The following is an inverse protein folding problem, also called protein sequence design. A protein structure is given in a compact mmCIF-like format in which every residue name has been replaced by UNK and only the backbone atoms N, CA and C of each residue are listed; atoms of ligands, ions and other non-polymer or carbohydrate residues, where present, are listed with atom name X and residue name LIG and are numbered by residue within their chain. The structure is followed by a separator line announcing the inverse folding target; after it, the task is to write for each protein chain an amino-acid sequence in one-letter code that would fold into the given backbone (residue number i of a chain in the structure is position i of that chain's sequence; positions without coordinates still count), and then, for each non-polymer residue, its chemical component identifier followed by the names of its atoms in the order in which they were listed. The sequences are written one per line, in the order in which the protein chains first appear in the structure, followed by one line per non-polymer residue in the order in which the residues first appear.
data_IF_263040296039
#
_entry.id   IF_263040296039
#
_cell.length_a   1.000
_cell.length_b   1.000
_cell.length_c   1.000
_cell.angle_alpha   90.00
_cell.angle_beta   90.00
_cell.angle_gamma   90.00
#
_symmetry.space_group_name_H-M   'P 1'
#
loop_
_entity.id
_entity.type
_entity.pdbx_description
1 polymer ?
#
# COMPACT_ATOMS: atom_id res chain seq x y z
N UNK A 1 -60.01 -27.35 6.53
CA UNK A 1 -58.50 -28.17 6.96
C UNK A 1 -57.75 -27.03 7.73
N UNK A 2 -57.48 -27.36 8.76
CA UNK A 2 -56.26 -26.44 10.36
C UNK A 2 -56.17 -25.34 9.55
N UNK A 3 -56.70 -24.32 11.13
CA UNK A 3 -56.12 -23.42 11.34
C UNK A 3 -54.86 -24.11 11.71
N UNK A 4 -53.55 -22.87 12.13
CA UNK A 4 -52.46 -23.24 12.75
C UNK A 4 -52.50 -21.24 12.98
N UNK A 5 -52.89 -20.77 14.42
CA UNK A 5 -52.00 -19.96 15.03
C UNK A 5 -50.86 -20.19 15.82
N UNK A 6 -49.94 -19.45 16.16
CA UNK A 6 -48.93 -19.59 16.43
C UNK A 6 -48.25 -18.60 18.16
N UNK A 7 -48.25 -18.91 19.38
CA UNK A 7 -48.18 -18.63 20.56
C UNK A 7 -47.14 -17.48 21.19
N UNK A 8 -47.47 -16.35 21.10
CA UNK A 8 -46.94 -15.61 22.17
C UNK A 8 -45.63 -16.32 23.14
N UNK A 9 -44.31 -15.79 23.42
CA UNK A 9 -44.00 -16.55 24.37
C UNK A 9 -42.90 -15.15 24.69
N UNK A 10 -43.45 -14.65 25.97
CA UNK A 10 -42.73 -13.47 26.82
C UNK A 10 -41.35 -14.07 27.90
N UNK A 11 -39.89 -13.94 27.66
CA UNK A 11 -38.95 -14.42 28.95
C UNK A 11 -38.29 -13.51 29.48
N UNK A 12 -39.43 -12.64 30.45
CA UNK A 12 -38.18 -12.14 31.75
C UNK A 12 -37.20 -12.96 32.53
N UNK A 13 -36.30 -13.01 32.42
CA UNK A 13 -35.71 -13.25 33.46
C UNK A 13 -34.67 -11.74 34.11
N UNK A 14 -35.31 -11.81 35.39
CA UNK A 14 -34.18 -10.33 35.96
C UNK A 14 -33.54 -11.45 37.17
N UNK A 15 -32.38 -11.33 37.23
CA UNK A 15 -31.30 -11.33 38.01
C UNK A 15 -30.15 -10.62 38.32
N UNK A 16 -31.12 -9.50 39.59
CA UNK A 16 -29.53 -8.90 39.94
C UNK A 16 -29.47 -9.71 41.38
N UNK A 17 -28.01 -9.63 41.37
CA UNK A 17 -26.90 -10.08 42.03
C UNK A 17 -26.14 -8.82 42.87
N UNK A 18 -27.07 -9.06 43.82
CA UNK A 18 -25.95 -7.76 45.16
C UNK A 18 -25.10 -8.99 45.73
N UNK A 19 -23.59 -8.58 45.71
CA UNK A 19 -22.36 -9.09 46.31
C UNK A 19 -22.44 -8.10 47.36
N UNK A 20 -21.37 -8.05 48.37
CA UNK A 20 -21.68 -7.13 49.52
C UNK A 20 -19.75 -6.33 49.56
N UNK A 21 -19.27 -5.81 49.87
CA UNK A 21 -18.47 -5.03 50.42
C UNK A 21 -17.66 -5.62 51.60
N UNK A 22 -16.57 -6.21 50.80
CA UNK A 22 -15.46 -6.70 51.61
C UNK A 22 -14.50 -5.13 51.66
N UNK A 23 -14.14 -4.11 52.85
CA UNK A 23 -13.36 -3.57 53.02
C UNK A 23 -12.16 -4.10 53.65
N UNK A 24 -11.14 -4.07 52.38
CA UNK A 24 -9.69 -4.51 53.19
C UNK A 24 -8.65 -3.51 52.63
N UNK A 25 -8.62 -2.35 53.77
CA UNK A 25 -7.42 -0.97 53.56
C UNK A 25 -6.10 -1.95 53.99
N UNK A 26 -5.10 -1.78 53.03
CA UNK A 26 -3.35 -1.78 53.40
C UNK A 26 -3.12 -0.35 52.69
N UNK A 27 -2.71 0.01 53.62
CA UNK A 27 -1.45 1.43 53.11
C UNK A 27 -0.14 0.72 52.96
N UNK A 28 0.19 1.17 51.93
CA UNK A 28 1.29 1.07 51.08
C UNK A 28 1.73 2.61 51.07
N UNK A 29 2.06 3.30 50.83
CA UNK A 29 2.39 4.26 50.73
C UNK A 29 4.42 4.26 50.30
N UNK A 30 4.71 3.75 49.27
CA UNK A 30 5.64 3.12 48.93
C UNK A 30 6.43 4.73 47.41
N UNK A 31 7.31 5.24 48.31
CA UNK A 31 8.22 6.46 47.61
C UNK A 31 7.51 7.18 46.53
N UNK A 32 7.50 8.69 46.83
CA UNK A 32 6.99 9.42 45.36
C UNK A 32 8.33 9.34 44.78
N UNK A 33 8.03 8.44 43.58
CA UNK A 33 8.88 9.03 42.16
C UNK A 33 8.54 10.40 41.69
N UNK A 34 9.60 11.66 41.60
CA UNK A 34 8.86 12.42 40.94
C UNK A 34 8.18 12.18 39.40
N UNK A 35 7.83 12.69 39.09
CA UNK A 35 7.16 12.76 38.13
C UNK A 35 8.07 13.11 37.09
N UNK A 36 8.16 11.90 35.98
CA UNK A 36 9.06 12.07 34.92
C UNK A 36 8.16 12.77 34.09
N UNK A 37 9.02 13.84 33.85
CA UNK A 37 7.89 15.08 32.88
C UNK A 37 8.47 14.42 31.77
N UNK A 38 7.90 13.20 31.07
CA UNK A 38 7.88 12.21 30.14
C UNK A 38 7.15 13.92 28.76
N UNK A 39 8.02 13.87 27.75
CA UNK A 39 6.99 15.12 27.28
C UNK A 39 5.95 14.48 26.57
N UNK A 40 4.89 15.16 26.60
CA UNK A 40 3.40 14.21 25.66
C UNK A 40 3.90 14.07 24.26
N UNK A 41 4.12 12.97 24.41
CA UNK A 41 4.14 12.33 22.94
C UNK A 41 3.04 12.62 21.91
N UNK A 42 3.09 13.30 20.97
CA UNK A 42 2.41 14.43 20.31
C UNK A 42 1.87 12.92 19.65
N UNK A 43 0.85 12.71 19.75
CA UNK A 43 0.29 11.77 18.79
C UNK A 43 -0.11 12.87 17.36
N UNK A 44 0.52 12.73 16.83
CA UNK A 44 0.37 12.92 15.00
C UNK A 44 -0.89 12.74 14.30
N UNK A 45 -1.68 13.74 14.10
CA UNK A 45 -2.91 12.94 13.49
C UNK A 45 -2.68 12.34 12.37
N UNK A 46 -3.27 11.03 11.78
CA UNK A 46 -3.10 10.21 10.61
C UNK A 46 -3.05 10.69 9.47
N UNK A 47 -2.30 10.33 8.72
CA UNK A 47 -2.18 11.08 7.29
C UNK A 47 -3.62 10.92 6.48
N UNK A 48 -4.15 12.05 5.41
CA UNK A 48 -5.02 11.70 4.43
C UNK A 48 -4.64 12.39 3.65
N UNK A 49 -4.72 12.10 2.13
CA UNK A 49 -4.57 12.57 1.27
C UNK A 49 -6.14 13.20 0.64
N UNK A 50 -5.92 14.46 0.91
CA UNK A 50 -7.52 15.33 0.40
C UNK A 50 -7.43 15.55 -1.38
N UNK A 51 -6.48 15.44 -2.13
CA UNK A 51 -6.89 15.18 -3.38
C UNK A 51 -7.28 13.68 -4.23
N UNK A 52 -7.00 12.89 -3.06
CA UNK A 52 -7.11 11.39 -3.61
C UNK A 52 -8.56 10.70 -3.40
N UNK A 53 -9.26 10.56 -4.91
CA UNK A 53 -10.08 9.81 -4.65
C UNK A 53 -11.09 8.99 -3.77
N UNK A 54 -11.90 8.68 -3.53
CA UNK A 54 -12.62 7.82 -1.65
C UNK A 54 -13.40 6.89 -2.96
N UNK A 55 -13.76 6.76 -3.97
CA UNK A 55 -14.54 5.44 -4.97
C UNK A 55 -14.14 4.98 -5.87
N UNK A 56 -14.31 4.47 -6.54
CA UNK A 56 -13.77 3.26 -7.97
C UNK A 56 -14.75 4.61 -9.31
N UNK A 57 -13.58 4.79 -10.12
CA UNK A 57 -14.21 5.55 -11.22
C UNK A 57 -14.49 4.68 -12.40
N UNK A 58 -14.28 3.52 -12.47
CA UNK A 58 -14.14 2.34 -13.12
C UNK A 58 -15.98 1.93 -13.39
N UNK A 59 -16.37 2.05 -14.74
CA UNK A 59 -17.59 1.34 -15.37
C UNK A 59 -17.85 0.36 -15.28
N UNK A 60 -18.93 -0.45 -14.49
CA UNK A 60 -19.30 -1.81 -14.44
C UNK A 60 -19.34 -2.26 -15.89
N UNK A 61 -20.02 -1.55 -16.93
CA UNK A 61 -19.90 -2.21 -18.28
C UNK A 61 -18.65 -2.22 -18.56
N UNK A 62 -17.40 -2.48 -18.62
CA UNK A 62 -15.99 -2.07 -18.98
C UNK A 62 -15.59 -3.52 -17.48
N UNK A 63 -15.49 -3.86 -16.41
CA UNK A 63 -15.27 -4.57 -15.74
C UNK A 63 -14.60 -5.68 -16.54
N UNK A 64 -15.05 -6.50 -17.41
CA UNK A 64 -14.64 -7.50 -18.71
C UNK A 64 -14.10 -6.71 -19.96
N UNK A 65 -13.94 -6.12 -20.14
CA UNK A 65 -13.46 -5.39 -21.34
C UNK A 65 -12.37 -4.69 -21.21
N UNK A 66 -11.71 -4.57 -22.82
CA UNK A 66 -10.40 -3.64 -22.61
C UNK A 66 -10.38 -2.54 -22.03
N UNK A 67 -12.01 -1.50 -22.32
CA UNK A 67 -12.38 -0.46 -21.85
C UNK A 67 -12.33 -0.41 -20.35
N UNK A 68 -11.98 0.98 -19.42
CA UNK A 68 -11.75 0.95 -18.18
C UNK A 68 -10.59 2.00 -17.71
N UNK A 69 -10.59 1.93 -16.66
CA UNK A 69 -9.52 2.44 -15.41
C UNK A 69 -8.17 1.21 -15.61
N UNK A 70 -6.78 1.78 -16.06
CA UNK A 70 -6.18 0.98 -15.36
C UNK A 70 -5.21 1.55 -14.34
N UNK A 71 -4.31 1.58 -13.43
CA UNK A 71 -3.29 1.87 -12.67
C UNK A 71 -2.43 1.53 -12.55
N UNK A 72 -0.84 1.87 -13.25
CA UNK A 72 0.56 1.43 -13.14
C UNK A 72 1.36 2.29 -12.11
N UNK A 73 2.48 1.52 -11.63
CA UNK A 73 3.14 2.14 -11.01
C UNK A 73 4.92 1.11 -11.12
N UNK A 74 5.82 1.90 -11.62
CA UNK A 74 7.10 1.11 -11.56
C UNK A 74 7.43 2.18 -10.26
N UNK A 75 9.25 1.84 -10.32
CA UNK A 75 9.81 2.34 -9.00
C UNK A 75 9.64 3.83 -8.99
N UNK A 76 9.65 5.09 -9.99
CA UNK A 76 10.19 5.76 -10.09
C UNK A 76 8.51 6.91 -10.67
N UNK A 77 7.52 6.10 -10.84
CA UNK A 77 6.37 6.36 -11.45
C UNK A 77 5.00 6.01 -11.24
N UNK A 78 3.80 7.12 -11.36
CA UNK A 78 2.70 5.93 -11.38
C UNK A 78 1.93 6.94 -12.67
N UNK A 79 1.05 6.14 -13.29
CA UNK A 79 0.54 6.18 -14.52
C UNK A 79 -1.05 5.48 -14.33
N UNK A 80 -1.67 6.36 -14.26
CA UNK A 80 -3.23 5.96 -14.82
C UNK A 80 -3.66 6.11 -16.11
N UNK A 81 -3.97 5.04 -16.58
CA UNK A 81 -4.42 5.14 -18.19
C UNK A 81 -6.24 4.98 -18.46
N UNK A 82 -6.70 5.94 -19.32
CA UNK A 82 -8.28 5.91 -19.38
C UNK A 82 -8.70 5.33 -20.81
N UNK A 83 -9.12 4.00 -21.01
CA UNK A 83 -9.82 3.46 -22.37
C UNK A 83 -10.46 3.88 -22.24
N UNK A 84 -11.33 4.84 -22.60
CA UNK A 84 -12.76 4.81 -23.15
C UNK A 84 -13.82 4.61 -21.72
N UNK A 85 -13.10 4.79 -20.60
CA UNK A 85 -14.25 4.78 -19.66
C UNK A 85 -15.42 5.46 -19.51
N UNK A 86 -15.28 6.70 -19.73
CA UNK A 86 -16.74 7.45 -19.71
C UNK A 86 -16.95 7.88 -20.87
N UNK A 87 -16.05 8.58 -21.87
CA UNK A 87 -16.06 8.76 -23.22
C UNK A 87 -15.35 8.05 -23.85
N UNK A 88 -14.95 8.71 -25.18
CA UNK A 88 -14.60 7.65 -26.27
C UNK A 88 -12.81 8.17 -26.70
N UNK A 89 -12.54 8.82 -25.90
CA UNK A 89 -11.31 9.55 -25.54
C UNK A 89 -10.15 8.41 -24.80
N UNK A 90 -8.77 8.01 -25.13
CA UNK A 90 -8.20 7.97 -24.77
C UNK A 90 -7.16 8.56 -24.07
N UNK A 91 -7.07 8.31 -22.88
CA UNK A 91 -6.00 9.56 -21.92
C UNK A 91 -5.11 8.79 -21.18
N UNK A 92 -4.22 9.32 -20.53
CA UNK A 92 -3.30 9.19 -19.51
C UNK A 92 -3.19 10.22 -18.93
N UNK A 93 -2.48 9.94 -17.23
CA UNK A 93 -2.04 10.54 -16.47
C UNK A 93 -0.62 10.22 -15.53
N UNK A 94 0.27 10.48 -16.22
CA UNK A 94 1.43 10.03 -15.65
C UNK A 94 2.60 10.80 -14.37
N UNK A 95 2.73 10.44 -13.12
CA UNK A 95 3.50 11.09 -12.03
C UNK A 95 4.84 10.52 -12.59
N UNK A 96 5.81 11.75 -12.54
CA UNK A 96 7.07 11.44 -12.84
C UNK A 96 7.56 12.55 -11.64
N UNK A 97 8.86 12.21 -10.79
CA UNK A 97 9.22 13.56 -10.19
C UNK A 97 8.16 14.27 -9.18
N UNK A 98 7.29 13.64 -9.00
CA UNK A 98 6.37 14.24 -8.60
C UNK A 98 5.38 15.10 -9.19
N UNK A 99 5.61 15.58 -10.45
CA UNK A 99 4.60 16.27 -11.67
C UNK A 99 3.97 15.77 -12.01
N UNK A 100 2.52 16.09 -12.98
CA UNK A 100 1.86 15.20 -13.37
C UNK A 100 1.99 15.35 -14.94
N UNK A 101 2.07 14.70 -15.91
CA UNK A 101 2.18 14.81 -17.34
C UNK A 101 0.72 13.96 -17.55
N UNK A 102 0.05 15.17 -18.61
CA UNK A 102 -1.06 14.73 -19.32
C UNK A 102 -0.52 13.94 -20.54
N UNK A 103 -1.38 12.74 -21.26
CA UNK A 103 -0.67 11.93 -22.37
C UNK A 103 -2.32 11.55 -22.74
N UNK A 104 -2.07 11.49 -24.31
CA UNK A 104 -3.56 11.60 -24.88
C UNK A 104 -2.90 10.75 -26.25
N UNK A 105 -3.89 9.23 -26.28
CA UNK A 105 -3.65 8.40 -27.69
C UNK A 105 -4.66 8.98 -28.91
N UNK A 106 -4.55 9.14 -30.17
CA UNK A 106 -5.79 9.31 -30.99
C UNK A 106 -6.46 8.49 -31.42
N UNK A 107 -6.10 6.85 -31.53
CA UNK A 107 -6.33 5.67 -31.86
C UNK A 107 -5.97 4.30 -31.08
N UNK A 108 -6.48 3.30 -31.01
CA UNK A 108 -5.81 2.00 -30.77
C UNK A 108 -5.54 1.02 -32.34
N UNK A 109 -4.29 0.33 -31.82
CA UNK A 109 -4.76 -0.77 -33.00
C UNK A 109 -5.16 -1.87 -32.74
N UNK A 110 -5.81 -2.89 -33.03
CA UNK A 110 -6.26 -4.51 -33.01
C UNK A 110 -5.35 -5.10 -33.70
N UNK A 111 -4.49 -6.03 -32.67
CA UNK A 111 -3.86 -6.72 -32.99
C UNK A 111 -3.82 -8.47 -32.68
N UNK A 112 -4.35 -8.84 -33.41
CA UNK A 112 -5.05 -10.37 -33.00
C UNK A 112 -6.29 -9.83 -31.76
N UNK A 113 -5.84 -10.39 -30.60
CA UNK A 113 -6.96 -9.90 -29.57
C UNK A 113 -6.17 -8.97 -28.66
N UNK A 114 -5.41 -8.87 -28.77
CA UNK A 114 -4.30 -7.24 -27.98
C UNK A 114 -4.75 -6.16 -28.65
N UNK A 115 -5.21 -4.78 -27.85
CA UNK A 115 -5.67 -3.70 -28.46
C UNK A 115 -4.40 -3.13 -27.93
N UNK A 116 -3.71 -1.80 -28.49
CA UNK A 116 -2.36 -0.98 -28.73
C UNK A 116 -3.00 0.57 -28.62
N UNK A 117 -2.75 1.34 -27.94
CA UNK A 117 -2.20 2.66 -28.01
C UNK A 117 -1.04 3.37 -27.60
N UNK A 118 -0.90 4.18 -28.45
CA UNK A 118 0.63 5.04 -28.39
C UNK A 118 0.31 6.18 -27.63
N UNK A 119 0.54 6.67 -26.66
CA UNK A 119 0.03 7.83 -25.51
C UNK A 119 1.09 9.07 -25.75
N UNK A 120 1.34 10.18 -25.79
CA UNK A 120 2.17 11.02 -26.47
C UNK A 120 1.79 12.18 -25.42
N UNK A 121 3.00 12.70 -24.83
CA UNK A 121 3.07 14.03 -24.06
C UNK A 121 4.44 14.72 -23.55
N UNK A 122 4.32 15.30 -22.63
CA UNK A 122 5.78 16.21 -22.61
C UNK A 122 6.01 16.68 -21.26
N UNK A 123 7.49 16.51 -20.70
CA UNK A 123 7.97 16.49 -19.47
C UNK A 123 8.96 17.52 -19.42
N UNK A 124 9.13 18.37 -18.90
CA UNK A 124 10.54 19.35 -19.13
C UNK A 124 10.51 20.27 -20.32
N UNK A 125 9.54 20.32 -21.56
CA UNK A 125 9.24 20.37 -22.68
C UNK A 125 10.04 19.56 -23.65
N UNK A 126 10.53 18.58 -23.01
CA UNK A 126 10.87 16.92 -23.73
C UNK A 126 9.85 15.88 -24.14
N UNK A 127 9.30 15.75 -25.58
CA UNK A 127 8.23 14.25 -26.10
C UNK A 127 8.69 13.85 -25.31
N UNK A 128 7.75 12.97 -24.60
CA UNK A 128 8.07 11.48 -24.21
C UNK A 128 6.42 10.63 -24.42
N UNK A 129 7.32 9.50 -24.51
CA UNK A 129 6.11 8.30 -25.10
C UNK A 129 5.98 7.10 -24.64
N UNK A 130 4.57 6.60 -24.42
CA UNK A 130 4.68 5.06 -24.27
C UNK A 130 3.63 4.16 -25.10
N UNK A 131 3.93 3.32 -25.20
CA UNK A 131 2.91 2.07 -25.44
C UNK A 131 2.31 1.47 -24.76
N UNK A 132 0.84 1.54 -24.55
CA UNK A 132 -0.17 0.73 -23.45
C UNK A 132 -0.85 0.00 -24.60
N UNK A 133 -0.27 -1.82 -24.30
CA UNK A 133 -1.24 -2.94 -24.98
C UNK A 133 -2.24 -3.78 -23.44
N UNK A 134 -3.51 -4.24 -23.79
CA UNK A 134 -4.33 -5.07 -23.21
C UNK A 134 -4.80 -5.80 -23.84
N UNK A 135 -5.11 -7.06 -23.34
CA UNK A 135 -6.29 -8.15 -23.98
C UNK A 135 -7.16 -7.20 -23.91
N UNK A 136 -8.21 -8.26 -25.07
CA UNK A 136 -9.78 -7.69 -24.95
C UNK A 136 -10.66 -8.10 -23.66
N UNK A 137 -10.07 -8.63 -22.98
CA UNK A 137 -11.03 -9.05 -21.77
C UNK A 137 -10.89 -7.55 -20.44
N UNK A 138 -9.39 -7.28 -20.73
CA UNK A 138 -8.82 -6.09 -19.95
C UNK A 138 -7.43 -6.63 -18.95
N UNK A 139 -7.68 -7.93 -19.38
CA UNK A 139 -6.22 -8.63 -18.83
C UNK A 139 -4.99 -8.21 -19.21
N UNK A 140 -3.70 -8.56 -18.41
CA UNK A 140 -2.66 -8.96 -18.94
C UNK A 140 -1.64 -7.04 -19.58
N UNK A 141 -2.52 -6.18 -18.97
CA UNK A 141 -1.99 -5.13 -19.28
C UNK A 141 -0.31 -4.34 -18.93
N UNK A 142 -0.18 -3.88 -19.79
CA UNK A 142 0.91 -3.78 -20.07
C UNK A 142 1.94 -2.33 -20.88
N UNK A 143 2.99 -1.33 -20.03
CA UNK A 143 2.96 -0.51 -20.43
C UNK A 143 4.66 -0.36 -21.12
N UNK A 144 5.14 -0.04 -21.57
CA UNK A 144 6.22 -0.22 -22.62
C UNK A 144 6.37 1.14 -23.32
N UNK A 145 8.23 1.33 -22.76
CA UNK A 145 8.41 3.13 -23.17
C UNK A 145 9.93 2.98 -23.09
N UNK A 146 10.23 3.81 -24.36
CA UNK A 146 11.87 3.97 -24.56
C UNK A 146 12.35 5.44 -23.35
N UNK A 147 11.27 6.23 -22.75
CA UNK A 147 11.55 7.16 -22.04
C UNK A 147 11.30 6.71 -20.87
N UNK A 148 11.29 5.44 -20.36
CA UNK A 148 10.97 4.57 -18.82
C UNK A 148 11.49 3.58 -18.99
N UNK A 149 12.74 3.09 -18.77
CA UNK A 149 13.31 1.72 -18.92
C UNK A 149 12.54 0.76 -17.56
N UNK A 150 11.86 1.33 -16.53
CA UNK A 150 11.90 0.90 -15.78
C UNK A 150 10.24 -0.30 -15.87
N UNK A 151 10.53 -1.29 -15.94
CA UNK A 151 8.99 -2.35 -15.74
C UNK A 151 7.97 -1.41 -15.57
N UNK A 152 6.84 -1.31 -15.53
CA UNK A 152 5.39 -1.06 -15.03
C UNK A 152 4.54 -2.24 -14.07
N UNK A 153 4.05 -2.67 -13.50
CA UNK A 153 3.39 -3.46 -13.06
C UNK A 153 1.61 -2.74 -12.89
N UNK A 154 0.83 -3.50 -13.79
CA UNK A 154 -0.29 -2.32 -14.22
C UNK A 154 -1.49 -3.40 -13.94
N UNK A 155 -2.40 -2.79 -13.35
CA UNK A 155 -3.68 -3.35 -12.86
C UNK A 155 -5.27 -2.29 -13.32
N UNK A 156 -5.85 -3.52 -13.50
CA UNK A 156 -7.23 -2.77 -14.19
C UNK A 156 -8.13 -2.40 -12.78
N UNK A 157 -8.55 -0.96 -12.45
CA UNK A 157 -9.80 -0.56 -11.51
C UNK A 157 -11.07 -1.57 -12.23
N UNK A 158 -12.01 -2.06 -11.23
CA UNK A 158 -13.08 -2.59 -11.39
C UNK A 158 -14.34 -1.73 -10.96
N UNK A 159 -15.47 -1.67 -11.44
CA UNK A 159 -16.66 -0.67 -10.09
C UNK A 159 -16.70 -0.88 -9.08
N UNK A 160 -16.13 -2.20 -8.73
CA UNK A 160 -16.27 -2.48 -7.23
C UNK A 160 -14.85 -2.40 -6.41
N UNK A 161 -13.79 -2.00 -7.21
CA UNK A 161 -12.62 -2.13 -6.61
C UNK A 161 -11.99 -0.95 -6.93
N UNK A 162 -11.78 0.08 -5.52
CA UNK A 162 -10.65 0.96 -6.73
C UNK A 162 -9.20 0.80 -6.48
N UNK A 163 -8.13 1.33 -6.96
CA UNK A 163 -6.72 1.00 -6.97
C UNK A 163 -6.00 2.42 -6.47
N UNK A 164 -5.49 2.48 -5.73
CA UNK A 164 -4.98 3.50 -5.02
C UNK A 164 -3.37 3.05 -4.91
N UNK A 165 -2.33 4.60 -4.94
CA UNK A 165 -0.92 4.04 -5.37
C UNK A 165 -0.75 4.63 -3.91
N UNK A 166 0.04 4.47 -3.39
CA UNK A 166 1.67 4.49 -2.22
C UNK A 166 2.75 4.43 -2.96
N UNK A 167 3.34 5.46 -2.32
CA UNK A 167 4.48 5.80 -2.33
C UNK A 167 5.07 6.00 -1.01
N UNK A 168 6.61 5.79 -0.84
CA UNK A 168 7.41 5.43 0.32
C UNK A 168 8.41 5.35 0.58
N UNK A 169 8.96 5.12 1.64
CA UNK A 169 10.50 4.72 2.35
C UNK A 169 10.15 3.09 2.82
N UNK A 170 11.77 2.86 2.42
CA UNK A 170 11.89 1.48 3.66
C UNK A 170 13.58 1.67 4.06
N UNK A 171 13.55 1.34 5.61
CA UNK A 171 14.61 1.61 6.22
C UNK A 171 14.75 0.11 6.63
N UNK A 172 15.88 0.30 7.35
CA UNK A 172 16.70 -1.41 7.88
C UNK A 172 17.21 -1.07 8.95
N UNK A 173 17.07 -1.30 9.89
CA UNK A 173 18.43 -0.92 11.16
C UNK A 173 19.17 -1.99 10.67
N UNK A 174 20.33 -1.84 11.11
CA UNK A 174 21.95 -2.52 10.74
C UNK A 174 21.54 -3.58 12.17
N UNK A 175 21.52 -4.44 12.24
CA UNK A 175 21.35 -4.87 13.39
C UNK A 175 23.38 -5.61 13.18
N UNK A 176 23.81 -4.88 13.78
CA UNK A 176 25.57 -5.21 14.03
C UNK A 176 25.37 -6.75 14.03
N UNK A 177 25.73 -7.30 12.65
CA UNK A 177 26.19 -9.01 12.86
C UNK A 177 27.54 -8.36 13.76
N UNK A 178 27.80 -9.43 14.83
CA UNK A 178 29.11 -9.72 14.53
C UNK A 178 29.85 -9.79 13.91
N UNK A 179 30.50 -9.29 13.51
CA UNK A 179 31.78 -9.65 11.73
C UNK A 179 32.45 -10.49 12.80
N UNK A 180 32.74 -12.05 12.23
CA UNK A 180 33.36 -12.76 12.77
C UNK A 180 34.70 -12.47 12.18
N UNK A 181 35.56 -11.85 13.10
CA UNK A 181 36.73 -10.85 13.18
C UNK A 181 37.64 -12.27 13.34
N UNK A 182 38.02 -13.03 12.51
CA UNK A 182 38.92 -13.89 12.77
C UNK A 182 40.28 -13.07 13.03
N UNK A 183 40.57 -13.06 14.30
CA UNK A 183 41.81 -12.65 15.11
C UNK A 183 43.02 -12.51 14.50
N UNK A 184 43.13 -11.62 13.74
CA UNK A 184 44.56 -11.95 12.74
C UNK A 184 44.76 -10.18 13.36
N UNK A 185 45.46 -10.25 14.78
CA UNK A 185 46.16 -9.03 15.54
C UNK A 185 46.12 -7.46 14.88
N UNK A 186 44.97 -6.83 14.94
CA UNK A 186 44.73 -5.77 14.38
C UNK A 186 45.05 -4.70 15.52
N UNK A 187 45.84 -3.81 15.41
CA UNK A 187 45.71 -2.97 16.29
C UNK A 187 44.53 -2.15 16.46
N UNK A 188 43.79 -2.08 17.65
CA UNK A 188 42.80 -1.42 17.93
C UNK A 188 43.18 -0.16 17.95
N UNK A 189 43.08 0.77 16.99
CA UNK A 189 42.93 2.21 17.11
C UNK A 189 41.09 2.39 16.83
N UNK A 190 40.52 3.05 17.64
CA UNK A 190 38.95 3.55 18.33
C UNK A 190 38.17 3.68 17.44
N UNK A 191 37.57 2.72 16.79
CA UNK A 191 36.19 2.69 15.92
C UNK A 191 35.12 3.13 16.96
N UNK A 192 34.58 3.91 16.93
CA UNK A 192 33.51 4.41 18.08
C UNK A 192 32.51 4.24 16.55
N UNK A 193 31.72 3.12 16.96
CA UNK A 193 30.20 2.72 16.13
C UNK A 193 29.31 3.23 16.96
N UNK A 194 28.53 3.78 16.70
CA UNK A 194 27.32 4.66 16.83
C UNK A 194 25.81 3.29 17.18
N UNK A 195 25.42 3.36 18.18
CA UNK A 195 24.60 2.47 18.17
C UNK A 195 23.21 2.11 17.83
N UNK A 196 22.95 2.69 16.59
CA UNK A 196 21.89 3.16 16.23
C UNK A 196 21.79 3.70 14.82
N UNK A 197 22.23 3.24 14.00
CA UNK A 197 22.13 4.41 12.92
C UNK A 197 20.80 3.38 11.83
N UNK A 198 19.93 4.23 11.67
CA UNK A 198 19.33 3.89 10.97
C UNK A 198 19.20 4.29 9.29
N UNK A 199 19.28 3.05 8.17
CA UNK A 199 19.85 3.63 6.75
C UNK A 199 18.13 3.68 6.12
N UNK A 200 18.42 4.51 5.66
CA UNK A 200 17.23 4.81 4.37
C UNK A 200 17.81 3.86 3.26
N UNK A 201 17.12 2.76 2.95
CA UNK A 201 17.84 2.16 1.88
C UNK A 201 17.31 1.81 0.50
N UNK A 202 15.79 2.45 0.54
CA UNK A 202 15.43 2.53 -0.57
C UNK A 202 14.17 3.76 -0.65
N UNK A 203 13.06 3.98 -2.06
CA UNK A 203 11.82 4.27 -1.62
C UNK A 203 10.97 3.11 -2.17
N UNK A 204 10.14 2.89 -2.49
CA UNK A 204 8.76 1.92 -2.90
C UNK A 204 7.46 2.51 -3.04
N UNK A 205 7.00 1.86 -4.32
CA UNK A 205 5.96 2.24 -4.52
C UNK A 205 5.03 0.81 -4.34
N UNK A 206 4.03 1.22 -4.49
CA UNK A 206 2.35 0.19 -3.79
C UNK A 206 1.46 0.62 -4.66
N UNK A 207 0.37 -0.81 -5.25
CA UNK A 207 -0.81 -0.89 -5.71
C UNK A 207 -1.48 -1.52 -4.48
N UNK A 208 -2.55 -0.96 -4.26
CA UNK A 208 -3.62 -0.89 -3.02
C UNK A 208 -4.88 -1.58 -3.73
N UNK A 209 -5.51 -2.35 -4.09
CA UNK A 209 -7.14 -2.35 -4.09
C UNK A 209 -8.20 -2.51 -2.85
N UNK A 210 -8.76 -1.82 -2.81
CA UNK A 210 -10.10 -1.75 -1.65
C UNK A 210 -10.88 -2.12 -2.63
N UNK A 211 -11.66 -3.53 -1.87
CA UNK A 211 -12.83 -3.71 -2.70
C UNK A 211 -14.53 -3.29 -1.05
N UNK A 212 -15.41 -3.38 -1.54
CA UNK A 212 -16.72 -3.13 -0.47
C UNK A 212 -17.19 -4.42 -0.11
N UNK A 213 -16.45 -5.25 -0.18
CA UNK A 213 -17.35 -6.79 0.32
C UNK A 213 -16.09 -7.95 0.56
N UNK A 214 -14.98 -8.16 0.09
CA UNK A 214 -13.65 -9.70 -0.10
C UNK A 214 -12.74 -9.23 -0.97
N UNK A 215 -11.39 -9.21 -0.56
CA UNK A 215 -10.30 -9.94 -1.71
C UNK A 215 -9.81 -8.17 -1.25
N UNK A 216 -9.76 -7.35 -0.53
CA UNK A 216 -8.88 -6.46 -0.51
C UNK A 216 -7.40 -6.83 -1.08
N UNK A 217 -6.11 -6.75 -1.45
CA UNK A 217 -5.00 -6.94 -1.99
C UNK A 217 -3.92 -5.68 -2.19
N UNK A 218 -2.94 -5.92 -1.87
CA UNK A 218 -1.70 -5.03 -2.45
C UNK A 218 -0.62 -5.76 -3.23
N UNK A 219 0.25 -5.05 -3.73
CA UNK A 219 1.37 -5.50 -4.62
C UNK A 219 2.18 -4.12 -4.57
N UNK A 220 3.61 -4.82 -4.23
CA UNK A 220 4.40 -3.39 -3.81
C UNK A 220 5.55 -3.68 -5.35
N UNK A 221 6.07 -2.56 -5.70
CA UNK A 221 7.16 -2.98 -6.62
C UNK A 221 8.36 -2.00 -6.15
N UNK A 222 9.94 -1.96 -6.42
CA UNK A 222 10.72 -1.76 -5.55
C UNK A 222 11.46 -0.94 -6.53
N UNK A 223 12.30 0.27 -5.81
CA UNK A 223 13.63 0.89 -6.95
C UNK A 223 14.83 -0.22 -7.02
N UNK A 224 15.26 0.21 -8.16
CA UNK A 224 15.95 -1.00 -8.23
C UNK A 224 17.58 -1.42 -7.56
N UNK A 225 18.33 -2.47 -7.86
CA UNK A 225 19.17 -2.52 -6.20
C UNK A 225 18.76 -3.24 -5.21
N UNK A 226 18.34 -4.51 -5.30
CA UNK A 226 18.76 -5.18 -3.96
C UNK A 226 17.73 -6.02 -2.78
N UNK A 227 17.65 -6.80 -2.79
CA UNK A 227 17.48 -7.98 -1.45
C UNK A 227 16.19 -8.65 -1.13
N UNK A 228 15.09 -7.45 -1.31
CA UNK A 228 13.48 -7.59 -0.80
C UNK A 228 12.95 -8.35 -1.84
N UNK A 229 12.38 -9.52 -1.69
CA UNK A 229 10.99 -9.99 -2.94
C UNK A 229 10.64 -9.41 -1.70
N UNK A 230 9.74 -8.67 -2.53
CA UNK A 230 8.64 -7.51 -2.43
C UNK A 230 7.35 -8.87 -2.29
N UNK A 231 6.23 -8.18 -0.83
CA UNK A 231 5.23 -9.44 -0.69
C UNK A 231 3.91 -8.87 -1.68
N UNK A 232 3.39 -9.43 -2.37
CA UNK A 232 1.72 -9.11 -2.52
C UNK A 232 1.05 -9.80 -1.01
N UNK A 233 0.00 -9.29 -1.13
CA UNK A 233 -0.56 -10.09 -0.33
C UNK A 233 -2.34 -9.62 0.15
N UNK A 234 -3.04 -10.12 1.54
CA UNK A 234 -4.19 -9.43 1.60
C UNK A 234 -4.33 -8.75 2.76
N UNK A 235 -5.34 -7.80 3.05
CA UNK A 235 -5.53 -6.71 3.51
C UNK A 235 -6.90 -7.19 4.69
N UNK A 236 -6.72 -7.62 5.74
CA UNK A 236 -7.61 -7.80 6.74
C UNK A 236 -7.52 -6.79 7.98
N UNK A 237 -8.77 -5.86 8.40
CA UNK A 237 -9.36 -5.23 9.07
C UNK A 237 -8.09 -3.92 9.23
N UNK A 238 -8.20 -3.89 8.19
CA UNK A 238 -7.08 -2.82 7.99
C UNK A 238 -4.82 -3.02 8.67
N UNK A 239 -4.53 -4.39 8.63
CA UNK A 239 -3.50 -4.61 8.63
C UNK A 239 -3.29 -5.43 7.51
N UNK A 240 -1.92 -5.59 6.72
CA UNK A 240 -0.80 -5.86 5.47
C UNK A 240 -0.87 -6.88 5.47
N UNK A 241 -0.81 -8.48 5.32
CA UNK A 241 -0.55 -9.64 5.00
C UNK A 241 0.23 -10.07 4.32
N UNK A 242 1.47 -10.74 3.78
CA UNK A 242 1.52 -10.81 2.67
C UNK A 242 1.15 -12.66 2.21
N UNK A 243 1.48 -13.02 1.37
CA UNK A 243 0.95 -14.74 0.65
C UNK A 243 1.35 -15.69 1.71
N UNK A 244 2.76 -15.62 2.76
CA UNK A 244 2.51 -16.30 3.73
C UNK A 244 1.97 -16.12 4.91
N UNK A 245 1.45 -15.61 5.00
CA UNK A 245 0.61 -14.83 5.78
C UNK A 245 1.32 -13.94 7.31
N UNK A 246 2.80 -13.07 6.81
CA UNK A 246 2.84 -12.74 7.49
C UNK A 246 2.98 -11.10 7.94
N UNK A 247 2.87 -10.04 8.66
CA UNK A 247 2.00 -9.53 9.21
C UNK A 247 3.23 -8.11 8.47
N UNK A 248 2.91 -7.21 7.27
CA UNK A 248 3.76 -6.19 6.94
C UNK A 248 3.39 -4.72 7.58
N UNK A 249 2.34 -4.39 7.71
CA UNK A 249 1.86 -3.37 8.44
C UNK A 249 0.78 -2.91 8.75
N UNK A 250 -0.09 -1.68 9.29
CA UNK A 250 -1.21 -1.10 9.87
C UNK A 250 -1.55 -0.34 8.89
N UNK A 251 -2.23 -0.06 7.88
CA UNK A 251 -2.96 0.95 6.76
C UNK A 251 -3.75 1.82 8.06
N UNK A 252 -3.71 3.28 8.17
CA UNK A 252 -4.26 4.16 8.90
C UNK A 252 -4.05 4.92 7.71
N UNK A 253 -5.86 5.04 7.28
CA UNK A 253 -6.52 6.21 6.09
C UNK A 253 -5.47 5.97 5.54
N UNK A 254 -4.94 6.67 4.95
CA UNK A 254 -4.06 7.03 3.64
C UNK A 254 -2.53 6.82 4.36
N UNK A 255 -1.95 6.49 5.25
CA UNK A 255 -0.94 6.48 5.21
C UNK A 255 -0.41 4.40 5.79
N UNK A 256 0.66 3.68 5.69
CA UNK A 256 0.82 2.60 5.95
C UNK A 256 2.30 2.70 6.86
N UNK A 257 2.20 2.49 7.56
CA UNK A 257 3.30 1.88 8.60
C UNK A 257 3.26 0.62 9.04
N UNK A 258 4.78 0.10 9.20
CA UNK A 258 4.86 -1.70 8.92
C UNK A 258 6.22 -1.33 9.65
N UNK A 259 6.69 -2.94 10.43
CA UNK A 259 7.76 -3.49 10.37
C UNK A 259 7.53 -4.79 10.33
N UNK A 260 8.54 -5.33 9.41
CA UNK A 260 8.49 -6.93 9.48
C UNK A 260 9.98 -7.27 9.14
N UNK A 261 10.09 -8.85 9.31
CA UNK A 261 11.20 -9.28 9.27
C UNK A 261 11.66 -10.32 7.80
N UNK A 262 12.37 -9.95 7.16
CA UNK A 262 12.53 -10.49 5.88
C UNK A 262 13.09 -12.25 5.97
N UNK A 263 13.72 -11.98 4.70
CA UNK A 263 14.23 -13.91 4.57
C UNK A 263 15.19 -13.78 5.54
N UNK A 264 16.31 -12.89 5.36
CA UNK A 264 17.61 -13.02 6.31
C UNK A 264 17.30 -12.34 7.28
N UNK A 265 16.41 -12.20 8.05
CA UNK A 265 15.93 -11.97 9.45
C UNK A 265 16.32 -10.39 9.71
N UNK A 266 16.36 -9.43 8.71
CA UNK A 266 16.02 -8.13 8.83
C UNK A 266 15.42 -7.70 9.31
N UNK A 267 14.91 -6.56 10.01
CA UNK A 267 14.01 -5.85 10.20
C UNK A 267 13.84 -4.63 9.28
N UNK A 268 12.71 -4.78 8.89
CA UNK A 268 12.31 -3.99 7.70
C UNK A 268 11.44 -2.73 7.92
N UNK A 269 11.58 -1.57 8.25
CA UNK A 269 10.84 -0.44 8.52
C UNK A 269 9.85 0.12 7.82
N UNK A 270 8.82 0.12 7.38
CA UNK A 270 7.84 0.74 6.13
C UNK A 270 6.83 2.07 6.23
N UNK A 271 7.55 2.72 5.78
CA UNK A 271 6.48 4.25 5.55
C UNK A 271 6.17 4.72 4.53
N UNK A 272 4.55 4.38 4.42
CA UNK A 272 4.00 4.92 2.59
C UNK A 272 3.22 5.90 2.67
N UNK A 273 2.48 7.30 1.97
CA UNK A 273 1.28 7.41 1.74
C UNK A 273 0.67 6.95 0.74
N UNK A 274 -0.38 7.59 0.65
CA UNK A 274 -1.30 7.72 -0.44
C UNK A 274 -1.06 8.58 -1.59
N UNK A 275 -1.00 8.58 -2.58
CA UNK A 275 -0.94 9.86 -3.76
C UNK A 275 -2.13 9.74 -4.80
N UNK A 276 -2.15 10.78 -5.50
CA UNK A 276 -2.92 10.80 -6.55
C UNK A 276 -2.44 10.02 -8.11
#
# INVERSE_FOLDING_TARGET
MKNVKFNSLCIQVSRLFIIPVVLFTFYSCSDSDPKSDVPNEVVSAPYRCLSCKTVSEAKSENDSSFEGIYVGVNPKSSVVVDLMNATDALTAKMRIGGEVVNFSAKDYILDGDTYMAHFDGQYQNEPIAFNFSVLADGSNAKIASDSFPEVFTVVKETSTSMIEVFDGTWTVKDDPTPLEIEAKNIELDTISFEPDAIYVVGRFNMLLARSNGQNAWWRGVNTLNQLITYPSGLIQSNQMFDTENHFIGTLNMDELRGVYVDKNNQKIYLTTRRRI
#
